data_IF_048173615318
#
_entry.id   IF_048173615318
#
_cell.length_a   1.000
_cell.length_b   1.000
_cell.length_c   1.000
_cell.angle_alpha   90.00
_cell.angle_beta   90.00
_cell.angle_gamma   90.00
#
_symmetry.space_group_name_H-M   'P 1'
#
loop_
_entity.id
_entity.type
_entity.pdbx_description
1 polymer ?
#
# COMPACT_ATOMS: atom_id res chain seq x y z
N UNK A 1 3.03 -1.17 -43.62
CA UNK A 1 2.53 -1.60 -43.28
C UNK A 1 1.09 -0.80 -44.44
N UNK A 2 1.43 0.48 -45.06
CA UNK A 2 0.86 1.05 -46.09
C UNK A 2 0.79 0.01 -47.44
N UNK A 3 1.95 -0.89 -47.76
CA UNK A 3 2.21 -1.32 -48.75
C UNK A 3 1.26 -2.79 -48.72
N UNK A 4 0.68 -3.58 -47.71
CA UNK A 4 -0.30 -4.23 -47.49
C UNK A 4 -1.54 -3.98 -47.77
N UNK A 5 -2.28 -2.74 -47.34
CA UNK A 5 -3.57 -2.40 -47.10
C UNK A 5 -4.22 -2.20 -48.82
N UNK A 6 -2.55 -1.48 -49.55
CA UNK A 6 -3.05 -1.37 -51.36
C UNK A 6 -4.40 -1.64 -52.12
N UNK A 7 -4.06 -3.22 -52.23
CA UNK A 7 -4.46 -4.31 -53.00
C UNK A 7 -6.07 -4.14 -52.95
N UNK A 8 -6.41 -3.84 -51.65
CA UNK A 8 -8.10 -4.29 -51.21
C UNK A 8 -8.51 -2.72 -50.78
N UNK A 9 -7.88 -1.66 -50.84
CA UNK A 9 -8.28 -0.17 -50.49
C UNK A 9 -8.07 0.97 -51.70
N UNK A 10 -7.63 0.86 -52.25
CA UNK A 10 -7.37 1.73 -53.21
C UNK A 10 -8.10 2.14 -54.11
N UNK A 11 -8.81 0.91 -54.39
CA UNK A 11 -10.38 0.87 -55.51
C UNK A 11 -11.63 1.79 -55.05
N UNK A 12 -11.76 2.71 -53.69
CA UNK A 12 -12.88 2.87 -53.15
C UNK A 12 -12.49 3.96 -52.06
N UNK A 13 -11.09 4.39 -51.94
CA UNK A 13 -11.22 5.23 -50.85
C UNK A 13 -9.70 6.49 -51.51
N UNK A 14 -10.24 7.88 -50.95
CA UNK A 14 -9.31 8.42 -51.51
C UNK A 14 -7.74 9.11 -50.49
N UNK A 15 -6.74 9.08 -51.52
CA UNK A 15 -5.59 8.69 -51.02
C UNK A 15 -5.27 8.80 -49.82
N UNK A 16 -5.93 9.83 -49.20
CA UNK A 16 -5.53 10.69 -47.87
C UNK A 16 -6.05 9.88 -46.93
N UNK A 17 -7.50 9.35 -46.90
CA UNK A 17 -7.73 8.06 -46.58
C UNK A 17 -7.66 7.01 -46.36
N UNK A 18 -6.69 6.60 -46.42
CA UNK A 18 -5.85 5.43 -47.00
C UNK A 18 -4.64 5.64 -45.61
N UNK A 19 -3.77 6.66 -45.78
CA UNK A 19 -2.66 6.96 -44.72
C UNK A 19 -3.59 7.09 -43.43
N UNK A 20 -4.96 7.95 -43.50
CA UNK A 20 -5.04 7.86 -41.70
C UNK A 20 -5.29 6.87 -41.05
N UNK A 21 -6.02 5.71 -41.82
CA UNK A 21 -6.69 4.21 -41.82
C UNK A 21 -5.76 3.32 -41.44
N UNK A 22 -4.80 3.50 -41.91
CA UNK A 22 -3.56 2.54 -41.73
C UNK A 22 -2.79 3.60 -40.43
N UNK A 23 -2.43 4.75 -40.48
CA UNK A 23 -2.18 5.37 -38.74
C UNK A 23 -3.28 4.88 -38.16
N UNK A 24 -4.10 4.83 -37.69
CA UNK A 24 -5.38 4.83 -36.69
C UNK A 24 -4.81 3.62 -36.57
N UNK A 25 -5.17 2.48 -37.34
CA UNK A 25 -4.40 1.23 -37.01
C UNK A 25 -3.20 0.58 -36.76
N UNK A 26 -2.38 1.31 -37.51
CA UNK A 26 -0.72 1.05 -36.72
C UNK A 26 -0.71 1.41 -35.23
N UNK A 27 -1.03 2.75 -34.85
CA UNK A 27 -1.25 3.49 -33.25
C UNK A 27 -1.66 2.44 -32.69
N UNK A 28 -2.89 2.28 -32.96
CA UNK A 28 -3.65 1.08 -32.00
C UNK A 28 -3.17 0.15 -32.05
N UNK A 29 -2.60 -0.58 -32.61
CA UNK A 29 -2.10 -1.85 -32.63
C UNK A 29 -0.80 -1.47 -31.24
N UNK A 30 0.11 -0.62 -31.48
CA UNK A 30 1.36 -0.71 -31.09
C UNK A 30 0.97 -0.04 -28.95
N UNK A 31 -0.36 0.80 -29.57
CA UNK A 31 -0.57 1.26 -28.02
C UNK A 31 -1.34 -0.01 -27.06
N UNK A 32 -2.10 -0.85 -27.97
CA UNK A 32 -2.46 -2.07 -27.08
C UNK A 32 -1.23 -2.95 -27.19
N UNK A 33 -0.45 -2.84 -27.98
CA UNK A 33 0.91 -4.13 -27.51
C UNK A 33 1.13 -3.15 -26.07
N UNK A 34 1.64 -1.70 -26.50
CA UNK A 34 2.40 -1.25 -24.70
C UNK A 34 1.49 -1.36 -23.58
N UNK A 35 0.27 -1.64 -23.77
CA UNK A 35 -0.48 -1.22 -22.41
C UNK A 35 -0.43 -2.72 -22.00
N UNK A 36 -0.70 -4.18 -23.02
CA UNK A 36 -0.31 -5.64 -22.68
C UNK A 36 0.67 -5.54 -22.36
N UNK A 37 1.56 -5.36 -22.79
CA UNK A 37 3.34 -5.96 -22.25
C UNK A 37 3.78 -5.41 -21.20
N UNK A 38 3.95 -3.40 -21.22
CA UNK A 38 4.31 -2.65 -20.46
C UNK A 38 3.27 -2.27 -18.86
N UNK A 39 1.98 -2.45 -19.34
CA UNK A 39 0.94 -2.57 -17.76
C UNK A 39 0.55 -3.59 -17.21
N UNK A 40 -0.21 -4.29 -18.40
CA UNK A 40 -1.21 -5.22 -17.64
C UNK A 40 0.09 -6.29 -17.12
N UNK A 41 0.28 -7.25 -18.22
CA UNK A 41 1.28 -8.11 -18.05
C UNK A 41 2.07 -8.17 -16.86
N UNK A 42 2.82 -6.95 -16.32
CA UNK A 42 3.65 -6.55 -15.08
C UNK A 42 2.85 -7.12 -13.89
N UNK A 43 1.39 -5.91 -14.36
CA UNK A 43 0.43 -5.88 -13.11
C UNK A 43 -0.08 -7.01 -12.64
N UNK A 44 -0.31 -8.01 -13.40
CA UNK A 44 -0.73 -9.29 -13.32
C UNK A 44 0.17 -9.99 -12.90
N UNK A 45 1.37 -10.14 -13.32
CA UNK A 45 2.46 -10.87 -12.01
C UNK A 45 2.72 -10.09 -11.01
N UNK A 46 2.65 -9.05 -10.82
CA UNK A 46 2.45 -8.28 -9.15
C UNK A 46 1.43 -8.79 -8.56
N UNK A 47 0.49 -9.03 -9.23
CA UNK A 47 -0.71 -9.22 -8.12
C UNK A 47 -0.49 -10.75 -7.65
N UNK A 48 -0.50 -11.67 -8.54
CA UNK A 48 -0.09 -13.07 -8.63
C UNK A 48 0.62 -13.21 -7.15
N UNK A 49 1.97 -12.54 -7.56
CA UNK A 49 3.47 -12.95 -6.74
C UNK A 49 3.00 -11.31 -5.22
N UNK A 50 1.82 -11.13 -4.72
CA UNK A 50 1.45 -10.00 -3.63
C UNK A 50 2.30 -10.22 -2.63
N UNK A 51 2.77 -11.62 -1.97
CA UNK A 51 3.66 -11.22 -1.03
C UNK A 51 5.28 -11.18 -1.26
N UNK A 52 5.58 -11.63 -2.24
CA UNK A 52 7.09 -11.13 -2.85
C UNK A 52 6.78 -9.58 -3.04
N UNK A 53 6.38 -9.11 -3.77
CA UNK A 53 6.19 -7.43 -4.05
C UNK A 53 6.12 -6.78 -3.06
N UNK A 54 5.04 -7.38 -1.63
CA UNK A 54 4.94 -7.18 -0.57
C UNK A 54 6.41 -7.04 0.62
N UNK A 55 6.81 -8.09 0.43
CA UNK A 55 8.48 -8.27 1.10
C UNK A 55 9.06 -7.10 0.46
N UNK A 56 9.21 -7.13 -0.66
CA UNK A 56 10.23 -6.09 -1.56
C UNK A 56 10.22 -4.57 -1.06
N UNK A 57 8.62 -4.25 -1.34
CA UNK A 57 7.89 -2.92 -0.60
C UNK A 57 8.83 -2.97 0.52
N UNK A 58 8.01 -3.66 1.80
CA UNK A 58 8.51 -3.52 3.18
C UNK A 58 10.07 -3.21 3.38
N UNK A 59 10.80 -3.63 2.71
CA UNK A 59 12.57 -4.03 2.74
C UNK A 59 12.84 -2.48 2.05
N UNK A 60 12.35 -1.83 1.20
CA UNK A 60 12.18 -0.51 0.35
C UNK A 60 11.54 0.57 1.59
N UNK A 61 10.53 0.46 2.24
CA UNK A 61 9.97 1.07 3.49
C UNK A 61 10.98 0.98 4.24
N UNK A 62 11.53 0.66 4.40
CA UNK A 62 12.40 0.30 5.88
C UNK A 62 13.66 0.89 5.38
N UNK A 63 13.94 0.89 4.41
CA UNK A 63 15.03 1.55 3.89
C UNK A 63 14.98 3.19 3.97
N UNK A 64 13.72 3.60 3.13
CA UNK A 64 13.22 4.53 3.55
C UNK A 64 13.30 5.25 5.21
N UNK A 65 12.73 4.79 5.75
CA UNK A 65 12.85 4.86 6.87
C UNK A 65 13.89 5.74 7.63
N UNK A 66 14.85 4.59 7.82
CA UNK A 66 16.48 4.68 8.10
C UNK A 66 16.81 5.91 7.81
N UNK A 67 16.87 6.38 6.12
CA UNK A 67 17.08 7.67 5.64
C UNK A 67 16.42 8.86 6.77
N UNK A 68 15.43 8.66 7.06
CA UNK A 68 14.20 9.51 7.30
C UNK A 68 14.11 9.77 8.80
N UNK A 69 14.46 8.66 9.51
CA UNK A 69 15.08 8.94 10.92
C UNK A 69 15.60 9.83 11.28
N UNK A 70 16.63 10.18 11.01
CA UNK A 70 17.53 11.36 11.57
C UNK A 70 16.81 13.03 11.38
N UNK A 71 15.72 12.92 10.32
CA UNK A 71 15.27 14.56 10.02
C UNK A 71 13.75 14.05 11.31
N UNK A 72 13.02 12.65 11.56
CA UNK A 72 12.29 13.14 12.18
C UNK A 72 12.56 13.33 13.46
N UNK A 73 14.00 12.82 14.15
CA UNK A 73 14.50 13.00 15.74
C UNK A 73 14.57 14.54 15.92
N UNK A 74 15.15 15.25 14.56
CA UNK A 74 15.51 16.56 14.55
C UNK A 74 14.32 17.63 14.78
N UNK A 75 13.43 17.06 13.87
CA UNK A 75 11.98 17.71 13.69
C UNK A 75 11.27 17.76 15.03
N UNK A 76 10.98 16.34 15.48
CA UNK A 76 10.36 16.09 16.64
C UNK A 76 11.24 16.97 18.22
N UNK A 77 12.50 16.65 18.26
CA UNK A 77 13.33 17.23 18.88
C UNK A 77 13.13 18.73 19.08
N UNK A 78 13.15 19.57 17.72
CA UNK A 78 12.52 20.90 17.60
C UNK A 78 11.39 21.60 18.35
N UNK A 79 10.43 20.41 17.89
CA UNK A 79 8.98 20.86 17.84
C UNK A 79 8.97 20.50 19.48
N UNK A 80 9.57 19.26 20.18
CA UNK A 80 9.26 18.89 21.93
C UNK A 80 10.35 20.57 22.53
N UNK A 81 11.17 20.91 22.12
CA UNK A 81 11.91 22.14 22.36
C UNK A 81 10.81 23.40 22.66
N UNK A 82 10.20 23.59 21.35
CA UNK A 82 9.37 24.64 21.02
C UNK A 82 8.07 24.54 22.09
N UNK A 83 7.53 23.25 22.28
CA UNK A 83 6.42 22.93 23.27
C UNK A 83 6.62 23.13 24.67
N UNK A 84 8.21 22.93 24.79
CA UNK A 84 8.45 23.13 26.10
C UNK A 84 8.44 24.65 26.94
N UNK A 85 9.21 25.51 25.79
CA UNK A 85 9.04 27.07 25.79
C UNK A 85 7.84 27.15 26.42
N UNK A 86 6.56 26.83 26.00
CA UNK A 86 5.14 27.18 25.87
C UNK A 86 4.46 26.50 26.72
N UNK A 87 5.52 25.71 27.90
CA UNK A 87 4.48 24.59 28.97
C UNK A 87 3.47 24.05 28.80
N UNK A 88 3.60 23.36 27.56
CA UNK A 88 3.03 22.21 26.87
C UNK A 88 4.02 20.70 26.99
N UNK A 89 3.03 20.09 27.57
CA UNK A 89 3.59 18.67 27.80
C UNK A 89 4.08 18.05 26.48
N UNK A 90 5.35 17.51 25.79
CA UNK A 90 5.55 17.32 24.54
C UNK A 90 5.00 15.99 24.12
N UNK A 91 4.23 15.41 22.79
CA UNK A 91 3.80 14.72 22.35
C UNK A 91 4.60 13.72 21.87
N UNK A 92 4.55 12.49 23.48
CA UNK A 92 5.67 11.37 23.11
C UNK A 92 4.99 10.52 22.27
N UNK A 93 5.99 9.76 20.97
CA UNK A 93 5.30 8.71 20.00
C UNK A 93 5.39 7.33 20.53
N UNK A 94 4.83 7.40 22.22
CA UNK A 94 4.75 6.45 23.21
C UNK A 94 3.09 6.05 23.04
N UNK A 95 2.75 7.12 22.40
CA UNK A 95 1.12 6.66 22.09
C UNK A 95 0.42 5.76 21.27
N UNK A 96 1.43 5.76 20.46
CA UNK A 96 0.73 4.91 19.15
C UNK A 96 1.28 3.56 19.35
N UNK A 97 1.72 3.15 20.59
CA UNK A 97 1.40 1.70 20.81
C UNK A 97 -0.19 1.49 21.70
N UNK A 98 -0.63 1.15 21.45
CA UNK A 98 -2.02 0.82 22.52
C UNK A 98 -1.53 -0.26 23.22
N UNK A 99 -1.27 0.10 24.40
CA UNK A 99 -1.06 -0.74 25.29
C UNK A 99 -1.38 -2.04 25.44
N UNK A 100 -1.60 -2.79 26.63
CA UNK A 100 -2.58 -3.47 27.30
C UNK A 100 -3.60 -3.39 27.63
N UNK A 101 -3.27 -2.24 28.09
CA UNK A 101 -4.69 -1.80 29.72
C UNK A 101 -5.66 -0.84 28.59
N UNK A 102 -5.37 -0.90 27.24
CA UNK A 102 -6.32 0.09 26.58
C UNK A 102 -6.93 -1.14 25.97
N UNK A 103 -6.08 -1.89 25.55
CA UNK A 103 -7.61 -2.98 24.28
C UNK A 103 -7.72 -3.42 26.02
N UNK A 104 -7.74 -4.11 27.08
CA UNK A 104 -8.47 -4.26 27.87
C UNK A 104 -9.40 -3.55 28.31
N UNK A 105 -9.21 -2.21 28.31
CA UNK A 105 -10.17 -1.41 28.75
C UNK A 105 -11.31 -1.55 27.38
N UNK A 106 -10.92 -1.76 26.22
CA UNK A 106 -11.84 -1.63 25.22
C UNK A 106 -12.52 -3.17 25.38
N UNK A 107 -12.10 -3.70 26.04
CA UNK A 107 -12.57 -5.27 25.89
C UNK A 107 -13.76 -5.22 27.29
N UNK A 108 -13.38 -4.72 28.68
CA UNK A 108 -14.18 -4.38 29.34
C UNK A 108 -15.60 -3.82 29.02
N UNK A 109 -15.33 -2.30 28.28
CA UNK A 109 -16.63 -1.47 27.82
C UNK A 109 -17.72 -2.39 26.99
N UNK A 110 -16.59 -3.24 25.93
CA UNK A 110 -17.56 -4.45 25.19
C UNK A 110 -18.20 -5.35 26.09
N UNK A 111 -18.13 -5.69 27.15
CA UNK A 111 -18.65 -6.84 28.15
C UNK A 111 -20.15 -5.87 28.41
N UNK A 112 -19.65 -4.93 29.13
CA UNK A 112 -20.27 -4.06 29.78
C UNK A 112 -21.62 -3.42 28.82
N UNK A 113 -21.56 -3.16 27.35
CA UNK A 113 -22.43 -2.61 26.43
C UNK A 113 -23.01 -4.30 25.60
N UNK A 114 -22.91 -5.08 26.58
CA UNK A 114 -23.68 -6.48 25.55
C UNK A 114 -23.32 -7.04 24.41
N UNK A 115 -21.97 -6.37 23.86
CA UNK A 115 -21.69 -6.39 22.15
C UNK A 115 -21.29 -7.96 22.10
N UNK A 116 -20.67 -8.46 23.23
CA UNK A 116 -19.48 -9.17 23.06
C UNK A 116 -19.89 -10.56 24.32
N UNK A 117 -20.00 -11.66 23.98
CA UNK A 117 -20.13 -12.92 25.13
C UNK A 117 -19.32 -12.79 25.95
N UNK A 118 -19.21 -13.36 27.32
CA UNK A 118 -18.26 -14.32 28.11
C UNK A 118 -17.04 -14.87 27.51
N UNK A 119 -17.92 -15.86 26.90
CA UNK A 119 -16.95 -17.39 26.51
C UNK A 119 -16.26 -16.91 25.22
N UNK A 120 -16.10 -15.49 24.29
CA UNK A 120 -15.61 -14.90 23.58
C UNK A 120 -14.39 -14.11 24.11
N UNK A 121 -14.51 -13.09 24.84
CA UNK A 121 -13.76 -12.53 25.81
C UNK A 121 -12.47 -13.36 26.41
N UNK A 122 -12.95 -15.20 27.19
CA UNK A 122 -11.95 -16.00 27.79
C UNK A 122 -11.12 -16.13 26.44
N UNK A 123 -12.01 -16.31 24.91
CA UNK A 123 -11.08 -16.65 24.06
C UNK A 123 -9.62 -15.96 23.75
N UNK A 124 -9.98 -14.73 23.69
CA UNK A 124 -9.28 -13.55 22.99
C UNK A 124 -8.06 -13.16 24.19
N UNK A 125 -8.55 -13.52 25.76
CA UNK A 125 -7.57 -13.44 27.08
C UNK A 125 -6.84 -14.37 26.97
N UNK A 126 -7.47 -16.03 26.71
CA UNK A 126 -6.48 -16.88 26.61
C UNK A 126 -5.27 -16.66 25.08
N UNK A 127 -5.67 -16.09 23.98
CA UNK A 127 -4.84 -15.50 23.21
C UNK A 127 -3.57 -14.74 23.08
N UNK A 128 -4.09 -13.53 23.98
CA UNK A 128 -3.07 -12.84 24.70
C UNK A 128 -2.22 -13.62 25.70
N UNK A 129 -2.47 -13.80 26.67
CA UNK A 129 -1.69 -14.76 27.37
C UNK A 129 -0.60 -15.64 26.72
N UNK A 130 -0.96 -16.08 25.67
CA UNK A 130 -0.33 -17.30 24.27
C UNK A 130 1.34 -16.20 24.03
N UNK A 131 0.56 -15.25 23.74
CA UNK A 131 1.47 -14.17 22.99
C UNK A 131 2.25 -13.72 23.75
N UNK A 132 2.57 -13.26 24.80
CA UNK A 132 2.94 -12.91 25.52
C UNK A 132 4.23 -13.78 25.90
N UNK A 133 3.91 -14.75 26.22
CA UNK A 133 4.55 -16.16 26.81
C UNK A 133 5.67 -16.23 26.13
N UNK A 134 5.16 -16.42 24.32
CA UNK A 134 6.34 -16.53 23.26
C UNK A 134 7.08 -15.46 23.21
N UNK A 135 7.06 -14.02 23.66
CA UNK A 135 8.41 -13.07 23.46
C UNK A 135 8.94 -13.61 24.56
N UNK A 136 8.52 -14.13 25.93
CA UNK A 136 9.07 -14.21 27.56
C UNK A 136 10.47 -15.52 26.78
N UNK A 137 10.42 -16.07 25.34
CA UNK A 137 10.93 -17.28 25.58
C UNK A 137 12.33 -17.04 23.97
N UNK A 138 11.89 -15.78 23.24
CA UNK A 138 13.29 -15.45 22.88
C UNK A 138 14.34 -14.27 22.96
#
# INVERSE_FOLDING_TARGET
MAALIDPVLGQVLPVGAVHLVAFVIGFGFITFLHVLFGELAPKTFAIQEATRVALLLSLLMKFFYYVFVPSIIVFNGTANYFTRLADVSPASESEETHTEEEIRMILTRSEEAGHIDVDEIEIIERVFERGIRSLARS
#
